data_IF_259360770207
#
_entry.id   IF_259360770207
#
_cell.length_a   1.000
_cell.length_b   1.000
_cell.length_c   1.000
_cell.angle_alpha   90.00
_cell.angle_beta   90.00
_cell.angle_gamma   90.00
#
_symmetry.space_group_name_H-M   'P 1'
#
loop_
_entity.id
_entity.type
_entity.pdbx_description
1 polymer ?
#
# COMPACT_ATOMS: atom_id res chain seq x y z
N UNK A 1 -14.75 13.69 20.16
CA UNK A 1 -14.71 14.59 18.23
C UNK A 1 -13.38 14.85 17.97
N UNK A 2 -12.88 14.36 17.16
CA UNK A 2 -11.31 14.92 17.12
C UNK A 2 -11.14 16.16 16.39
N UNK A 3 -12.48 16.66 15.82
CA UNK A 3 -12.24 17.69 14.60
C UNK A 3 -12.11 19.26 16.35
N UNK A 4 -12.55 18.53 17.59
CA UNK A 4 -12.79 19.80 18.41
C UNK A 4 -11.69 19.72 19.11
N UNK A 5 -10.53 19.32 18.73
CA UNK A 5 -9.42 19.22 19.34
C UNK A 5 -8.53 20.60 19.39
N UNK A 6 -7.92 20.93 20.36
CA UNK A 6 -6.76 22.04 19.81
C UNK A 6 -5.72 21.63 18.91
N UNK A 7 -4.84 19.95 19.57
CA UNK A 7 -4.22 19.56 18.39
C UNK A 7 -4.77 19.47 17.07
N UNK A 8 -6.02 19.36 16.53
CA UNK A 8 -6.73 19.59 15.32
C UNK A 8 -6.47 20.66 14.69
N UNK A 9 -7.16 21.37 15.47
CA UNK A 9 -7.12 23.19 15.37
C UNK A 9 -5.31 23.74 14.81
N UNK A 10 -4.42 23.05 15.58
CA UNK A 10 -3.34 23.11 14.95
C UNK A 10 -2.74 23.20 13.78
N UNK A 11 -3.07 21.43 13.96
CA UNK A 11 -2.19 20.73 12.63
C UNK A 11 -3.19 21.83 11.32
N UNK A 12 -4.53 21.93 11.72
CA UNK A 12 -5.25 22.90 10.03
C UNK A 12 -4.60 24.46 10.10
N UNK A 13 -4.37 24.88 11.10
CA UNK A 13 -3.76 26.27 11.07
C UNK A 13 -2.32 26.28 10.16
N UNK A 14 -1.36 25.25 10.63
CA UNK A 14 -0.09 25.10 10.05
C UNK A 14 -0.45 24.59 8.55
N UNK A 15 -1.21 23.82 7.93
CA UNK A 15 -1.53 23.03 6.71
C UNK A 15 -1.99 24.87 5.90
N UNK A 16 -2.87 25.42 6.75
CA UNK A 16 -3.51 26.79 5.98
C UNK A 16 -2.20 27.40 5.68
N UNK A 17 -1.50 27.55 7.02
CA UNK A 17 -0.01 28.53 6.30
C UNK A 17 1.13 28.13 5.59
N UNK A 18 0.95 26.74 5.37
CA UNK A 18 1.96 26.42 4.50
C UNK A 18 1.37 26.63 2.80
N UNK A 19 0.08 26.18 2.78
CA UNK A 19 -0.80 26.63 1.73
C UNK A 19 -0.34 28.46 1.07
N UNK A 20 -1.26 29.33 1.87
CA UNK A 20 -0.39 30.43 2.24
C UNK A 20 0.79 31.08 1.29
N UNK A 21 1.62 30.06 2.19
CA UNK A 21 2.76 30.37 1.53
C UNK A 21 3.46 30.00 0.77
N UNK A 22 2.81 29.10 -0.31
CA UNK A 22 3.30 28.04 -1.46
C UNK A 22 3.63 26.98 -1.28
N UNK A 23 4.19 26.10 -0.02
CA UNK A 23 4.55 25.33 0.03
C UNK A 23 3.74 23.58 -0.21
N UNK A 24 2.15 24.12 -0.21
CA UNK A 24 1.73 23.10 -0.56
C UNK A 24 0.91 23.63 -1.95
N UNK A 25 1.12 22.18 -2.99
CA UNK A 25 0.56 22.07 -4.42
C UNK A 25 -0.83 22.85 -4.10
N UNK A 26 -1.19 23.59 -5.20
CA UNK A 26 -2.30 24.77 -5.52
C UNK A 26 -3.64 24.14 -5.50
N UNK A 27 -3.38 22.84 -6.68
CA UNK A 27 -4.92 22.21 -6.96
C UNK A 27 -4.93 21.13 -6.00
N UNK A 28 -4.06 21.07 -4.93
CA UNK A 28 -4.10 20.03 -3.66
C UNK A 28 -5.62 19.73 -3.38
N UNK A 29 -6.71 20.53 -3.17
CA UNK A 29 -8.08 20.11 -3.38
C UNK A 29 -8.76 19.21 -4.32
N UNK A 30 -8.25 19.46 -5.68
CA UNK A 30 -8.92 19.48 -6.61
C UNK A 30 -8.30 18.20 -7.52
N UNK A 31 -6.75 18.08 -7.40
CA UNK A 31 -6.13 16.83 -8.06
C UNK A 31 -6.41 15.62 -7.69
N UNK A 32 -6.61 14.84 -8.45
CA UNK A 32 -7.13 13.20 -8.14
C UNK A 32 -5.69 12.63 -8.50
N UNK A 33 -5.19 12.74 -8.86
CA UNK A 33 -3.27 12.60 -9.07
C UNK A 33 -2.44 11.84 -7.94
N UNK A 34 -2.01 10.34 -7.32
CA UNK A 34 -1.84 10.14 -6.51
C UNK A 34 -0.02 10.95 -6.14
N UNK A 35 0.29 11.22 -5.28
CA UNK A 35 1.64 11.89 -4.93
C UNK A 35 3.12 11.02 -6.00
N UNK A 36 2.91 10.16 -5.73
CA UNK A 36 4.23 9.39 -6.39
C UNK A 36 4.02 9.87 -7.92
N UNK A 37 3.07 10.34 -8.11
CA UNK A 37 3.00 10.58 -9.57
C UNK A 37 3.47 11.99 -10.11
N UNK A 38 2.70 13.02 -9.08
CA UNK A 38 2.83 14.45 -8.99
C UNK A 38 4.58 14.19 -8.55
N UNK A 39 5.33 13.43 -7.97
CA UNK A 39 6.52 13.96 -7.67
C UNK A 39 7.34 13.54 -8.98
N UNK A 40 6.97 12.22 -9.77
CA UNK A 40 7.78 11.77 -10.74
C UNK A 40 7.12 13.19 -11.67
N UNK A 41 6.75 14.18 -11.93
CA UNK A 41 6.11 15.08 -12.64
C UNK A 41 7.07 16.07 -12.19
N UNK A 42 8.09 16.33 -11.23
CA UNK A 42 8.92 17.23 -10.53
C UNK A 42 7.72 18.16 -10.15
N UNK A 43 6.92 17.98 -9.79
CA UNK A 43 5.64 18.98 -9.11
C UNK A 43 5.82 19.12 -7.61
N UNK A 44 6.23 17.96 -7.12
CA UNK A 44 6.09 17.58 -5.27
C UNK A 44 7.68 16.96 -5.59
N UNK A 45 7.95 17.78 -3.88
CA UNK A 45 9.48 17.53 -3.34
C UNK A 45 9.27 16.07 -2.09
N UNK A 46 7.81 16.49 -1.47
CA UNK A 46 7.76 15.34 -0.54
C UNK A 46 6.16 14.90 -0.39
N UNK A 47 5.74 14.06 0.40
CA UNK A 47 4.57 13.48 0.30
C UNK A 47 4.67 12.76 1.67
N UNK A 48 3.04 12.59 2.40
CA UNK A 48 3.44 12.07 3.63
C UNK A 48 2.96 10.02 3.13
N UNK A 49 2.92 9.29 4.00
CA UNK A 49 2.93 7.60 3.63
C UNK A 49 3.20 6.87 4.52
N UNK A 50 2.18 5.82 4.49
CA UNK A 50 2.58 4.64 5.55
C UNK A 50 3.22 3.56 4.90
N UNK A 51 4.69 3.59 6.04
CA UNK A 51 5.84 3.55 5.39
C UNK A 51 5.66 1.89 6.27
N UNK A 52 6.01 0.58 4.92
CA UNK A 52 6.01 -0.76 5.69
C UNK A 52 7.52 -1.05 4.94
N UNK A 53 7.90 -2.37 5.21
CA UNK A 53 9.29 -2.99 5.01
C UNK A 53 9.21 -2.95 3.10
N UNK A 54 10.61 -2.38 2.30
CA UNK A 54 10.26 -2.75 1.43
C UNK A 54 9.93 -0.63 0.28
N UNK A 55 9.41 -0.27 1.33
CA UNK A 55 8.65 1.12 0.77
C UNK A 55 9.67 1.94 0.19
N UNK A 56 10.77 2.35 0.55
CA UNK A 56 11.71 2.96 -0.49
C UNK A 56 11.96 2.43 -1.89
N UNK A 57 11.43 0.99 -1.65
CA UNK A 57 11.61 0.37 -3.15
C UNK A 57 10.66 1.06 -4.07
N UNK A 58 9.49 0.53 -3.75
CA UNK A 58 8.43 0.72 -4.48
C UNK A 58 8.19 2.56 -4.35
N UNK A 59 8.55 2.78 -3.66
CA UNK A 59 8.63 4.46 -3.66
C UNK A 59 9.80 5.15 -5.02
N UNK A 60 11.17 4.08 -5.26
CA UNK A 60 11.74 4.41 -6.12
C UNK A 60 11.30 3.90 -7.50
N UNK A 61 10.47 3.12 -7.48
CA UNK A 61 10.15 2.99 -8.85
C UNK A 61 8.23 3.25 -9.59
N UNK A 62 7.94 4.07 -8.24
CA UNK A 62 7.30 4.71 -8.49
C UNK A 62 6.67 5.83 -8.72
N UNK A 63 8.13 6.69 -7.96
CA UNK A 63 8.32 8.12 -8.44
C UNK A 63 9.94 8.52 -9.46
N UNK A 64 10.15 7.16 -9.70
CA UNK A 64 11.68 7.74 -10.32
C UNK A 64 12.84 7.89 -10.09
N UNK A 65 13.03 8.18 -8.29
CA UNK A 65 14.17 8.90 -7.86
C UNK A 65 14.00 8.30 -6.65
N UNK A 66 15.55 8.22 -5.95
CA UNK A 66 15.93 7.55 -4.73
C UNK A 66 15.29 8.47 -3.54
N UNK A 67 14.22 8.14 -2.55
CA UNK A 67 14.14 8.45 -1.58
C UNK A 67 14.61 8.15 -0.33
N UNK A 68 13.77 9.57 0.48
CA UNK A 68 14.41 8.91 1.43
C UNK A 68 12.82 9.38 2.81
N UNK A 69 13.05 8.35 3.71
CA UNK A 69 11.86 8.33 4.30
C UNK A 69 12.87 8.88 5.99
N UNK A 70 11.10 9.87 6.28
CA UNK A 70 11.59 10.26 7.93
C UNK A 70 10.51 9.49 8.42
N UNK A 71 10.29 9.31 9.69
CA UNK A 71 9.79 9.23 10.22
C UNK A 71 8.88 10.02 11.62
N UNK A 72 7.64 9.83 11.31
CA UNK A 72 7.34 10.33 12.67
C UNK A 72 6.78 9.66 13.87
N UNK A 73 7.13 10.24 14.86
CA UNK A 73 6.30 9.73 16.16
C UNK A 73 7.27 8.84 17.17
N UNK A 74 8.44 8.91 16.83
CA UNK A 74 9.84 8.03 17.09
C UNK A 74 9.83 8.35 18.55
N UNK A 75 9.93 9.99 18.63
CA UNK A 75 10.15 10.54 20.23
C UNK A 75 8.78 10.57 21.06
N UNK A 76 7.36 10.16 20.22
CA UNK A 76 6.42 10.92 21.31
C UNK A 76 6.05 9.65 22.00
N UNK A 77 5.79 9.88 23.45
CA UNK A 77 5.05 8.90 24.14
C UNK A 77 3.86 8.36 23.59
N UNK A 78 4.18 7.30 23.14
CA UNK A 78 2.74 6.33 22.56
C UNK A 78 2.60 6.35 21.06
N UNK A 79 3.67 6.97 20.95
CA UNK A 79 3.72 7.34 19.53
C UNK A 79 3.51 6.76 17.87
N UNK A 80 3.76 5.26 18.56
CA UNK A 80 3.30 3.74 17.39
C UNK A 80 2.41 3.22 18.72
N UNK A 81 1.21 2.69 17.71
CA UNK A 81 0.57 2.06 18.57
C UNK A 81 0.11 0.67 17.87
N UNK A 82 -0.36 -0.80 17.77
CA UNK A 82 -0.86 -1.30 17.27
C UNK A 82 -2.04 -0.93 16.82
N UNK A 83 -2.33 -1.34 15.61
CA UNK A 83 -3.52 -0.63 14.55
C UNK A 83 -4.68 -1.59 15.29
N UNK A 84 -5.59 -1.00 14.36
CA UNK A 84 -6.88 -2.32 15.16
C UNK A 84 -7.43 -3.32 14.42
N UNK A 85 -7.32 -5.14 15.13
CA UNK A 85 -7.28 -5.93 14.41
C UNK A 85 -8.51 -5.78 13.34
N UNK A 86 -9.36 -5.26 13.46
CA UNK A 86 -10.91 -5.07 13.06
C UNK A 86 -11.10 -3.63 11.99
N UNK A 87 -9.95 -3.22 11.47
CA UNK A 87 -9.64 -2.49 10.56
C UNK A 87 -10.74 -2.25 9.21
N UNK A 88 -10.32 -3.40 8.43
CA UNK A 88 -10.80 -4.18 7.20
C UNK A 88 -11.76 -5.08 7.97
N UNK A 89 -13.34 -5.27 7.44
CA UNK A 89 -14.04 -6.11 7.88
C UNK A 89 -14.27 -6.66 6.44
N UNK A 90 -14.49 -8.17 6.11
CA UNK A 90 -15.30 -8.63 4.79
C UNK A 90 -16.33 -9.29 5.12
N UNK A 91 -17.61 -8.57 4.60
CA UNK A 91 -18.58 -9.29 5.10
C UNK A 91 -19.33 -9.92 3.95
N UNK A 92 -20.31 -11.04 3.94
CA UNK A 92 -21.20 -11.77 3.10
C UNK A 92 -22.38 -10.90 3.20
N UNK A 93 -23.19 -10.21 1.63
CA UNK A 93 -24.35 -9.45 2.22
C UNK A 93 -25.09 -10.23 2.39
N UNK A 94 -26.68 -9.94 2.70
CA UNK A 94 -27.59 -10.65 2.98
C UNK A 94 -28.66 -10.85 2.03
N UNK A 95 -28.42 -10.25 0.95
CA UNK A 95 -29.02 -10.88 -0.50
C UNK A 95 -28.39 -11.40 -1.75
N UNK A 96 -26.89 -12.20 -0.86
CA UNK A 96 -26.06 -12.71 -1.94
C UNK A 96 -27.13 -14.34 -2.01
N UNK A 97 -26.86 -14.47 -3.34
CA UNK A 97 -27.42 -15.92 -4.08
C UNK A 97 -27.08 -16.98 -3.29
N UNK A 98 -26.05 -17.34 -3.01
CA UNK A 98 -25.15 -18.63 -2.18
C UNK A 98 -24.26 -17.55 -1.04
N UNK A 99 -24.59 -17.49 0.11
CA UNK A 99 -23.20 -17.28 0.99
C UNK A 99 -22.53 -18.30 1.81
N UNK A 100 -23.16 -19.39 1.34
CA UNK A 100 -22.25 -20.12 1.46
C UNK A 100 -20.92 -20.54 0.77
N UNK A 101 -21.03 -20.27 -0.33
CA UNK A 101 -19.80 -20.52 -1.61
C UNK A 101 -18.96 -18.69 -1.36
N UNK A 102 -19.60 -17.92 -1.14
CA UNK A 102 -18.87 -16.72 -0.75
C UNK A 102 -17.99 -16.97 0.60
N UNK A 103 -18.21 -17.44 1.33
CA UNK A 103 -17.73 -17.67 2.46
C UNK A 103 -16.60 -18.42 2.54
N UNK A 104 -16.69 -20.36 1.56
CA UNK A 104 -15.74 -20.78 1.25
C UNK A 104 -14.48 -19.85 0.68
N UNK A 105 -15.08 -18.97 -0.64
CA UNK A 105 -14.42 -18.22 -1.39
C UNK A 105 -13.21 -17.28 -0.52
N UNK A 106 -14.36 -16.46 0.89
CA UNK A 106 -13.04 -16.02 1.20
C UNK A 106 -12.58 -16.78 2.42
N UNK A 107 -13.01 -17.93 2.52
CA UNK A 107 -11.89 -18.76 3.52
C UNK A 107 -10.93 -19.25 3.19
N UNK A 108 -11.03 -19.44 1.95
CA UNK A 108 -9.83 -19.95 1.29
C UNK A 108 -8.55 -18.62 0.71
N UNK A 109 -8.92 -18.07 0.68
CA UNK A 109 -8.08 -16.51 0.65
C UNK A 109 -7.14 -16.44 1.94
N UNK A 110 -7.56 -16.85 3.02
CA UNK A 110 -6.94 -16.50 4.02
C UNK A 110 -6.17 -18.10 4.37
N UNK A 111 -6.74 -18.88 3.94
CA UNK A 111 -6.38 -20.86 4.46
C UNK A 111 -5.41 -21.50 3.19
N UNK A 112 -5.59 -21.06 1.70
CA UNK A 112 -4.82 -21.96 0.32
C UNK A 112 -4.06 -20.91 -0.25
N UNK A 113 -3.13 -21.43 0.01
CA UNK A 113 -1.54 -20.69 -0.50
C UNK A 113 -2.18 -20.21 -2.34
N UNK A 114 -2.20 -21.48 -2.68
CA UNK A 114 -2.38 -21.50 -4.29
C UNK A 114 -3.71 -20.23 -4.43
N UNK A 115 -4.58 -20.47 -3.69
CA UNK A 115 -5.97 -19.70 -3.80
C UNK A 115 -5.22 -18.17 -3.90
N UNK A 116 -4.93 -17.81 -2.88
CA UNK A 116 -4.16 -16.76 -2.56
C UNK A 116 -3.01 -15.79 -3.41
N UNK A 117 -2.40 -16.83 -3.62
CA UNK A 117 -1.29 -16.52 -5.13
C UNK A 117 -1.83 -16.27 -6.31
N UNK A 118 -3.07 -16.83 -6.43
CA UNK A 118 -3.61 -16.83 -7.72
C UNK A 118 -4.21 -15.44 -7.56
N UNK A 119 -4.49 -15.31 -6.60
CA UNK A 119 -5.51 -13.81 -6.43
C UNK A 119 -4.49 -12.57 -6.40
N UNK A 120 -3.39 -12.61 -5.69
CA UNK A 120 -2.14 -11.54 -5.24
C UNK A 120 -1.08 -11.27 -6.53
N UNK A 121 -0.62 -12.85 -7.17
CA UNK A 121 0.33 -12.51 -8.03
C UNK A 121 -0.23 -13.21 -9.61
N UNK A 122 -1.33 -13.92 -9.87
CA UNK A 122 -1.79 -14.08 -11.10
C UNK A 122 -1.55 -15.49 -11.21
N UNK A 123 -1.30 -16.17 -12.15
CA UNK A 123 -0.56 -17.11 -12.97
C UNK A 123 0.74 -17.45 -12.83
N UNK A 124 1.64 -18.53 -12.22
CA UNK A 124 2.74 -18.64 -12.80
C UNK A 124 3.32 -18.45 -13.78
N UNK A 125 4.31 -18.21 -14.19
CA UNK A 125 5.03 -18.28 -15.58
C UNK A 125 4.20 -17.36 -16.46
N UNK A 126 3.53 -16.64 -15.81
CA UNK A 126 2.40 -15.69 -16.86
C UNK A 126 2.53 -14.55 -16.77
N UNK A 127 2.24 -14.20 -15.59
CA UNK A 127 2.56 -12.76 -14.75
C UNK A 127 3.21 -12.45 -13.48
N UNK A 128 4.06 -13.74 -13.15
CA UNK A 128 5.10 -14.05 -12.46
C UNK A 128 5.64 -15.28 -12.91
N UNK A 129 7.24 -14.97 -11.97
CA UNK A 129 8.30 -16.67 -11.84
C UNK A 129 8.68 -16.71 -10.35
N UNK A 130 8.49 -17.80 -10.22
CA UNK A 130 9.48 -17.93 -9.04
C UNK A 130 10.72 -18.86 -9.43
N UNK A 131 11.86 -17.88 -8.46
CA UNK A 131 13.25 -17.96 -8.53
C UNK A 131 13.71 -19.56 -7.70
N UNK A 132 15.02 -19.42 -7.99
CA UNK A 132 16.08 -20.99 -7.16
C UNK A 132 15.47 -20.39 -5.62
N UNK A 133 15.55 -19.45 -5.12
CA UNK A 133 15.32 -19.23 -4.07
C UNK A 133 13.93 -19.45 -3.50
N UNK A 134 13.23 -19.77 -3.82
CA UNK A 134 11.36 -19.61 -3.67
C UNK A 134 10.74 -18.30 -3.85
N UNK A 135 11.82 -16.72 -3.60
CA UNK A 135 10.71 -15.81 -3.86
C UNK A 135 9.90 -15.61 -5.31
N UNK A 136 9.38 -15.05 -5.90
CA UNK A 136 8.29 -13.91 -6.89
C UNK A 136 9.29 -13.23 -7.69
N UNK A 137 9.58 -12.87 -8.56
CA UNK A 137 9.39 -12.07 -9.50
C UNK A 137 8.89 -12.00 -10.80
N UNK A 138 8.97 -10.80 -11.65
CA UNK A 138 8.52 -10.58 -12.65
C UNK A 138 8.91 -11.28 -13.69
N UNK A 139 7.79 -11.54 -14.72
CA UNK A 139 8.36 -12.80 -16.20
C UNK A 139 9.32 -11.56 -17.32
N UNK A 140 10.55 -12.36 -17.60
CA UNK A 140 11.00 -11.60 -18.81
C UNK A 140 10.56 -10.63 -19.27
N UNK A 141 11.28 -9.60 -19.69
CA UNK A 141 10.98 -8.30 -20.07
C UNK A 141 9.72 -7.50 -19.25
N UNK A 142 9.23 -7.92 -17.83
CA UNK A 142 8.71 -7.02 -16.91
C UNK A 142 9.32 -6.91 -16.01
N UNK A 143 9.13 -5.33 -14.91
CA UNK A 143 9.74 -4.98 -13.68
C UNK A 143 8.62 -4.44 -13.34
N UNK A 144 8.83 -3.58 -12.38
CA UNK A 144 8.06 -3.19 -11.39
C UNK A 144 7.14 -1.45 -11.84
N UNK A 145 7.57 -1.28 -13.36
CA UNK A 145 6.94 -0.31 -13.75
C UNK A 145 6.05 -0.44 -15.39
N UNK A 146 6.19 -1.70 -15.27
CA UNK A 146 5.30 -2.74 -16.67
C UNK A 146 5.17 -3.47 -16.21
N UNK A 147 4.88 -4.34 -15.12
CA UNK A 147 3.99 -5.31 -14.83
C UNK A 147 2.92 -5.49 -15.03
N UNK A 148 1.92 -6.82 -15.43
CA UNK A 148 0.64 -6.90 -16.46
C UNK A 148 -0.04 -6.91 -14.95
N UNK A 149 0.49 -7.55 -14.05
CA UNK A 149 -0.89 -8.19 -13.20
C UNK A 149 -0.18 -8.21 -11.55
N UNK A 150 -0.43 -7.57 -10.82
CA UNK A 150 0.18 -7.82 -9.31
C UNK A 150 -1.07 -6.72 -8.54
N UNK A 151 -1.55 -7.98 -7.54
CA UNK A 151 -2.52 -7.07 -6.36
C UNK A 151 -1.74 -6.75 -5.50
N UNK A 152 -1.76 -5.51 -4.92
CA UNK A 152 -1.11 -5.19 -3.66
C UNK A 152 -2.30 -5.19 -2.78
N UNK A 153 -3.05 -5.90 -2.59
CA UNK A 153 -4.68 -6.24 -1.64
C UNK A 153 -4.40 -6.74 -0.29
N UNK A 154 -3.25 -7.79 -0.30
CA UNK A 154 -2.95 -8.48 0.58
C UNK A 154 -3.23 -8.15 2.35
N UNK A 155 -2.83 -7.06 2.74
CA UNK A 155 -2.36 -6.11 3.92
C UNK A 155 -4.27 -5.93 3.94
N UNK A 156 -5.15 -5.98 3.15
CA UNK A 156 -6.92 -6.11 3.53
C UNK A 156 -7.68 -7.23 3.47
N UNK A 157 -7.29 -8.00 2.48
CA UNK A 157 -8.18 -9.19 1.86
C UNK A 157 -7.20 -10.55 2.09
N UNK A 158 -7.45 -11.41 2.15
CA UNK A 158 -7.02 -12.56 2.41
C UNK A 158 -5.53 -12.27 3.62
N UNK A 159 -4.69 -13.48 3.33
CA UNK A 159 -3.51 -13.44 4.33
C UNK A 159 -2.32 -13.49 3.58
N UNK A 160 -2.01 -12.35 3.45
CA UNK A 160 -0.24 -11.82 2.55
C UNK A 160 0.39 -13.00 3.18
N UNK A 161 0.60 -13.70 3.79
CA UNK A 161 1.69 -14.23 4.58
C UNK A 161 1.47 -16.07 3.92
N UNK A 162 0.63 -16.42 3.05
CA UNK A 162 0.57 -17.56 2.33
C UNK A 162 0.66 -16.63 0.52
N UNK A 163 1.58 -15.78 0.80
CA UNK A 163 2.09 -15.24 -0.69
C UNK A 163 3.21 -15.73 -0.90
N UNK A 164 4.56 -15.69 -2.22
CA UNK A 164 5.29 -15.41 -1.90
C UNK A 164 6.01 -14.14 -1.90
N UNK A 165 7.09 -13.80 -1.49
CA UNK A 165 7.89 -13.06 -0.82
C UNK A 165 8.50 -12.09 -2.25
N UNK A 166 8.18 -11.17 -2.72
CA UNK A 166 9.09 -10.78 -4.14
C UNK A 166 10.39 -10.42 -4.07
N UNK A 167 11.31 -10.83 -4.78
CA UNK A 167 12.54 -10.49 -5.26
C UNK A 167 12.72 -9.00 -5.74
N UNK A 168 11.99 -8.02 -4.86
CA UNK A 168 11.89 -6.69 -5.96
C UNK A 168 13.15 -5.63 -5.02
N UNK A 169 14.06 -6.18 -3.90
CA UNK A 169 14.88 -5.72 -3.00
C UNK A 169 13.67 -5.71 -1.48
N UNK A 170 12.75 -6.02 -1.45
CA UNK A 170 12.06 -5.97 0.06
C UNK A 170 12.15 -7.18 0.69
N UNK A 171 12.71 -8.06 0.50
CA UNK A 171 12.53 -9.48 1.13
C UNK A 171 13.65 -9.41 1.96
N UNK A 172 14.30 -8.47 3.15
CA UNK A 172 15.37 -7.70 3.57
C UNK A 172 14.79 -6.67 4.11
N UNK A 173 13.77 -6.54 3.97
CA UNK A 173 13.35 -5.17 4.88
C UNK A 173 12.36 -5.29 5.82
#
# INVERSE_FOLDING_TARGET
NEFETDTYKEAVTQLAEWFDAGYIYPDALTDTQGSAVMMKAGNTFSYMSAIKPGYLVEAKASTGTDCYAMYFGQDVEGGYSTTNVSFYDTGIATNSADPEMAFKFISALYTDPEVMNLWQNGIQDVNYKVLDDGTAYYVDGEDASNFKYHQNTGWFMGNQFNTYVWNDGSKDA
#
